data_IF_611969714062
#
_entry.id   IF_611969714062
#
_cell.length_a   1.000
_cell.length_b   1.000
_cell.length_c   1.000
_cell.angle_alpha   90.00
_cell.angle_beta   90.00
_cell.angle_gamma   90.00
#
_symmetry.space_group_name_H-M   'P 1'
#
loop_
_entity.id
_entity.type
_entity.pdbx_description
1 polymer ?
#
# COMPACT_ATOMS: atom_id res chain seq x y z
N UNK A 1 7.53 56.14 22.30
CA UNK A 1 8.08 54.87 22.41
C UNK A 1 9.42 54.13 23.08
N UNK A 2 9.68 53.93 24.25
CA UNK A 2 10.94 53.92 24.94
C UNK A 2 11.67 52.33 24.20
N UNK A 3 13.16 52.84 23.89
CA UNK A 3 14.11 52.20 22.78
C UNK A 3 13.80 50.48 23.86
N UNK A 4 14.08 50.45 25.24
CA UNK A 4 13.47 49.07 25.96
C UNK A 4 12.74 48.08 25.72
N UNK A 5 11.77 48.65 25.09
CA UNK A 5 10.49 47.75 24.84
C UNK A 5 10.68 47.35 23.38
N UNK A 6 11.38 48.16 22.58
CA UNK A 6 11.54 47.45 21.31
C UNK A 6 12.50 46.41 21.06
N UNK A 7 13.60 46.40 21.89
CA UNK A 7 14.43 45.94 22.30
C UNK A 7 14.03 44.05 22.26
N UNK A 8 13.06 44.46 23.90
CA UNK A 8 12.01 43.05 23.92
C UNK A 8 11.46 42.33 23.24
N UNK A 9 10.65 43.09 22.41
CA UNK A 9 9.98 42.81 21.01
C UNK A 9 10.66 42.07 20.18
N UNK A 10 11.87 42.85 19.77
CA UNK A 10 12.40 42.07 18.68
C UNK A 10 13.19 40.79 19.39
N UNK A 11 13.77 40.72 20.27
CA UNK A 11 14.40 39.50 21.31
C UNK A 11 12.85 38.61 21.00
N UNK A 12 11.93 38.12 21.77
CA UNK A 12 10.27 37.78 21.76
C UNK A 12 10.06 37.33 20.29
N UNK A 13 9.77 38.26 19.44
CA UNK A 13 9.75 37.66 17.88
C UNK A 13 10.93 36.84 17.38
N UNK A 14 12.30 37.06 17.41
CA UNK A 14 13.23 35.92 17.32
C UNK A 14 13.14 34.73 17.95
N UNK A 15 13.08 34.92 19.16
CA UNK A 15 12.45 33.44 19.97
C UNK A 15 11.57 33.07 19.09
N UNK A 16 10.42 33.81 19.14
CA UNK A 16 8.91 32.73 18.30
C UNK A 16 9.22 32.48 16.90
N UNK A 17 10.25 32.69 15.98
CA UNK A 17 10.52 32.08 15.09
C UNK A 17 11.44 30.97 14.93
N UNK A 18 12.38 31.03 15.73
CA UNK A 18 13.39 30.34 16.04
C UNK A 18 12.52 28.84 16.49
N UNK A 19 11.27 29.17 17.50
CA UNK A 19 10.50 27.88 17.82
C UNK A 19 9.41 27.39 16.81
N UNK A 20 9.37 28.38 15.84
CA UNK A 20 8.50 27.93 14.83
C UNK A 20 9.07 26.64 13.09
N UNK A 21 10.62 27.63 13.50
CA UNK A 21 11.30 26.59 12.52
C UNK A 21 11.68 25.30 13.16
N UNK A 22 12.08 25.24 14.36
CA UNK A 22 11.90 24.36 14.86
C UNK A 22 10.69 23.17 14.69
N UNK A 23 10.09 23.92 15.14
CA UNK A 23 8.58 22.77 14.96
C UNK A 23 8.15 22.55 13.68
N UNK A 24 8.27 23.09 12.80
CA UNK A 24 8.41 23.07 11.18
C UNK A 24 9.20 22.09 10.62
N UNK A 25 10.22 21.96 11.10
CA UNK A 25 11.33 20.83 10.94
C UNK A 25 11.22 19.41 11.71
N UNK A 26 10.94 19.81 12.72
CA UNK A 26 10.53 18.53 13.76
C UNK A 26 9.16 17.92 12.95
N UNK A 27 8.04 18.39 12.36
CA UNK A 27 6.88 17.91 12.31
C UNK A 27 6.98 17.10 10.70
N UNK A 28 8.10 17.55 9.57
CA UNK A 28 8.24 17.02 8.67
C UNK A 28 9.18 16.27 8.45
N UNK A 29 10.37 16.19 9.75
CA UNK A 29 11.11 14.85 9.88
C UNK A 29 9.84 13.33 10.46
N UNK A 30 8.85 13.83 11.55
CA UNK A 30 7.99 13.44 10.87
C UNK A 30 6.88 12.48 10.71
N UNK A 31 6.64 13.21 9.68
CA UNK A 31 6.07 13.04 8.55
C UNK A 31 6.44 12.35 7.12
N UNK A 32 7.68 12.71 7.04
CA UNK A 32 9.22 11.85 6.15
C UNK A 32 8.80 10.32 6.75
N UNK A 33 8.79 10.18 7.86
CA UNK A 33 9.46 8.96 8.62
C UNK A 33 8.00 8.24 8.48
N UNK A 34 6.80 9.42 9.15
CA UNK A 34 5.68 8.06 8.52
C UNK A 34 5.49 7.56 7.34
N UNK A 35 5.60 8.13 6.02
CA UNK A 35 6.19 8.28 4.56
C UNK A 35 6.43 6.82 4.09
N UNK A 36 7.39 6.66 4.82
CA UNK A 36 8.98 6.07 4.59
C UNK A 36 8.18 4.53 5.02
N UNK A 37 8.00 4.10 6.38
CA UNK A 37 7.28 3.83 7.31
C UNK A 37 6.09 2.88 6.62
N UNK A 38 5.35 3.50 5.86
CA UNK A 38 3.58 3.41 5.09
C UNK A 38 4.58 2.53 3.73
N UNK A 39 5.19 3.21 3.00
CA UNK A 39 5.88 2.55 1.60
C UNK A 39 6.59 0.95 1.89
N UNK A 40 7.33 1.00 2.92
CA UNK A 40 8.05 -0.17 3.41
C UNK A 40 6.74 -1.44 3.59
N UNK A 41 5.89 -1.22 4.78
CA UNK A 41 4.87 -1.58 4.79
C UNK A 41 3.70 -2.34 3.51
N UNK A 42 3.91 -1.27 2.66
CA UNK A 42 3.22 -1.85 1.30
C UNK A 42 4.16 -2.58 0.71
N UNK A 43 5.32 -2.20 0.60
CA UNK A 43 6.12 -2.94 -0.15
C UNK A 43 6.64 -4.85 0.09
N UNK A 44 6.09 -4.77 1.78
CA UNK A 44 6.15 -6.09 2.59
C UNK A 44 4.84 -7.01 2.16
N UNK A 45 3.68 -5.90 2.33
CA UNK A 45 2.57 -6.80 1.96
C UNK A 45 2.53 -7.33 0.47
N UNK A 46 2.65 -6.58 -0.37
CA UNK A 46 3.11 -6.83 -2.19
C UNK A 46 4.21 -8.48 -2.49
N UNK A 47 5.12 -8.45 -1.82
CA UNK A 47 6.27 -9.31 -1.53
C UNK A 47 5.37 -10.61 -0.72
N UNK A 48 5.22 -10.45 0.09
CA UNK A 48 4.19 -11.78 0.80
C UNK A 48 2.85 -12.24 -0.27
N UNK A 49 2.38 -11.60 -0.60
CA UNK A 49 1.29 -11.52 -1.42
C UNK A 49 1.63 -12.57 -2.68
N UNK A 50 2.95 -12.04 -3.77
CA UNK A 50 3.40 -12.17 -5.01
C UNK A 50 3.88 -14.01 -4.13
N UNK A 51 4.78 -14.07 -3.20
CA UNK A 51 5.43 -15.46 -3.10
C UNK A 51 4.24 -16.06 -2.64
N UNK A 52 3.10 -15.72 -1.76
CA UNK A 52 1.97 -16.94 -1.06
C UNK A 52 1.04 -17.31 -2.29
N UNK A 53 0.54 -16.12 -3.44
CA UNK A 53 -0.23 -16.50 -4.40
C UNK A 53 0.13 -16.05 -5.77
N UNK A 54 -0.73 -16.67 -6.88
CA UNK A 54 -0.82 -15.91 -8.16
C UNK A 54 -2.12 -15.40 -8.22
N UNK A 55 -1.70 -14.06 -8.82
CA UNK A 55 -3.07 -13.68 -9.61
C UNK A 55 -3.10 -13.13 -10.71
N UNK A 56 -4.43 -13.00 -11.04
CA UNK A 56 -4.49 -12.13 -12.78
C UNK A 56 -6.17 -11.58 -12.51
N UNK A 57 -6.05 -10.87 -13.49
CA UNK A 57 -7.27 -9.63 -14.06
C UNK A 57 -7.95 -10.63 -15.19
N UNK A 58 -9.22 -10.85 -14.70
CA UNK A 58 -9.67 -12.11 -15.54
C UNK A 58 -10.27 -10.94 -16.74
N UNK A 59 -10.24 -10.66 -17.88
CA UNK A 59 -10.73 -9.35 -18.80
C UNK A 59 -12.13 -9.81 -19.00
N UNK A 60 -12.96 -11.17 -18.81
CA UNK A 60 -14.17 -11.71 -19.05
C UNK A 60 -15.02 -11.19 -18.14
N UNK A 61 -14.46 -11.27 -16.66
CA UNK A 61 -15.19 -11.03 -16.03
C UNK A 61 -15.02 -9.21 -14.93
N UNK A 62 -14.05 -8.75 -15.43
CA UNK A 62 -13.48 -7.96 -15.04
C UNK A 62 -13.62 -7.80 -13.68
N UNK A 63 -13.01 -8.93 -12.91
CA UNK A 63 -12.21 -9.13 -11.48
C UNK A 63 -11.47 -9.82 -11.94
N UNK A 64 -10.54 -9.32 -10.19
CA UNK A 64 -9.08 -10.04 -10.29
C UNK A 64 -9.52 -11.23 -9.35
N UNK A 65 -8.63 -12.51 -9.91
CA UNK A 65 -8.90 -13.65 -9.35
C UNK A 65 -7.65 -14.02 -8.95
N UNK A 66 -7.39 -15.23 -8.00
CA UNK A 66 -6.67 -15.80 -7.15
C UNK A 66 -5.85 -16.98 -6.72
N UNK A 67 -5.12 -17.59 -6.73
CA UNK A 67 -5.14 -19.00 -6.14
C UNK A 67 -3.45 -19.16 -5.31
N UNK A 68 -3.27 -20.10 -4.37
CA UNK A 68 -2.51 -19.91 -3.37
C UNK A 68 -1.37 -20.68 -4.13
N UNK A 69 0.25 -20.38 -4.00
CA UNK A 69 0.92 -20.71 -4.82
C UNK A 69 1.82 -22.26 -3.98
N UNK A 70 0.96 -22.61 -3.42
CA UNK A 70 1.33 -24.31 -2.64
C UNK A 70 0.16 -25.22 -2.93
N UNK A 71 -0.63 -25.04 -3.31
CA UNK A 71 -1.25 -26.29 -3.87
C UNK A 71 -0.97 -26.67 -5.18
N UNK A 72 -1.09 -28.05 -5.62
CA UNK A 72 -1.02 -28.38 -6.80
C UNK A 72 -1.48 -28.25 -8.26
N UNK A 73 -2.83 -27.92 -7.71
CA UNK A 73 -3.64 -27.29 -9.05
C UNK A 73 -5.02 -26.69 -8.48
N UNK A 74 -4.60 -25.15 -7.95
CA UNK A 74 -5.59 -24.84 -7.75
C UNK A 74 -6.34 -24.24 -8.32
N UNK A 75 -7.53 -24.31 -8.87
CA UNK A 75 -8.27 -23.12 -9.67
C UNK A 75 -8.15 -21.80 -9.59
N UNK A 76 -8.33 -20.68 -10.12
CA UNK A 76 -8.14 -18.69 -9.72
C UNK A 76 -9.89 -19.43 -9.10
N UNK A 77 -9.86 -18.64 -8.68
CA UNK A 77 -11.19 -17.85 -7.68
C UNK A 77 -10.95 -16.61 -7.58
N UNK A 78 -12.62 -16.20 -7.75
CA UNK A 78 -12.84 -14.54 -7.97
C UNK A 78 -12.19 -13.77 -6.07
N UNK A 79 -11.67 -12.57 -6.45
CA UNK A 79 -11.20 -12.12 -5.01
C UNK A 79 -12.78 -10.68 -4.66
N UNK A 80 -13.06 -11.68 -3.33
CA UNK A 80 -14.52 -10.75 -2.91
C UNK A 80 -13.69 -10.27 -1.72
N UNK A 81 -14.69 -9.02 -1.12
CA UNK A 81 -14.30 -9.25 -0.15
C UNK A 81 -14.01 -9.87 1.42
N UNK A 82 -14.64 -11.32 1.05
CA UNK A 82 -14.48 -12.44 2.36
C UNK A 82 -12.98 -12.85 2.15
N UNK A 83 -12.23 -13.11 0.70
CA UNK A 83 -10.92 -13.32 0.25
C UNK A 83 -10.06 -12.06 0.34
N UNK A 84 -10.43 -11.17 0.87
CA UNK A 84 -9.62 -9.96 0.85
C UNK A 84 -9.50 -9.86 2.80
N UNK A 85 -10.15 -9.96 3.61
CA UNK A 85 -10.14 -10.22 4.40
C UNK A 85 -9.44 -11.19 5.20
N UNK A 86 -9.36 -12.42 4.77
CA UNK A 86 -8.42 -13.24 4.90
C UNK A 86 -7.45 -13.04 4.41
N UNK A 87 -7.00 -12.54 3.31
CA UNK A 87 -5.50 -11.98 3.04
C UNK A 87 -5.19 -11.29 4.03
N UNK A 88 -5.64 -10.17 4.26
CA UNK A 88 -5.04 -9.12 5.62
C UNK A 88 -5.02 -10.00 6.90
N UNK A 89 -5.92 -10.96 7.08
CA UNK A 89 -5.75 -11.55 8.27
C UNK A 89 -4.39 -12.24 8.36
N UNK A 90 -3.89 -13.27 7.57
CA UNK A 90 -2.88 -13.47 7.07
C UNK A 90 -1.63 -12.92 7.71
N UNK A 91 -1.97 -12.08 6.13
CA UNK A 91 -0.51 -11.14 6.53
C UNK A 91 -0.25 -10.53 7.64
N UNK A 92 -1.36 -10.43 9.16
CA UNK A 92 -1.11 -9.94 10.20
C UNK A 92 -0.21 -10.43 11.10
N UNK A 93 -0.93 -12.00 10.74
CA UNK A 93 -0.60 -12.99 11.60
C UNK A 93 0.68 -13.52 11.58
N UNK A 94 1.41 -13.06 10.62
CA UNK A 94 2.72 -13.23 10.41
C UNK A 94 3.92 -11.83 10.49
N UNK A 95 3.33 -10.89 11.10
CA UNK A 95 3.47 -9.42 11.89
C UNK A 95 3.28 -8.51 10.60
N UNK A 96 2.73 -8.67 9.21
CA UNK A 96 2.87 -7.57 7.98
C UNK A 96 1.59 -6.55 8.22
N UNK A 97 2.00 -5.27 8.17
CA UNK A 97 1.09 -4.26 8.33
C UNK A 97 0.49 -4.58 7.28
N UNK A 98 -1.07 -4.82 7.25
CA UNK A 98 -2.08 -4.65 6.04
C UNK A 98 -3.01 -3.63 6.50
N UNK A 99 -3.15 -2.65 5.64
CA UNK A 99 -4.11 -1.53 5.56
C UNK A 99 -5.18 -2.36 4.15
N UNK A 100 -6.32 -2.03 4.40
CA UNK A 100 -7.27 -2.76 3.34
C UNK A 100 -7.02 -1.65 2.29
N UNK A 101 -7.15 -0.80 2.69
CA UNK A 101 -6.67 0.16 1.53
C UNK A 101 -5.82 0.00 0.23
N UNK A 102 -4.52 -0.55 0.85
CA UNK A 102 -2.90 -0.22 0.24
C UNK A 102 -3.14 -1.95 -0.07
N UNK A 103 -4.05 -2.91 0.28
CA UNK A 103 -4.46 -4.38 -0.54
C UNK A 103 -5.43 -3.98 -1.81
N UNK A 104 -6.59 -3.08 -1.45
CA UNK A 104 -7.32 -2.90 -2.30
C UNK A 104 -6.60 -2.11 -3.91
N UNK A 105 -5.54 -1.15 -3.22
CA UNK A 105 -4.72 -0.55 -4.31
C UNK A 105 -4.03 -1.24 -5.39
N UNK A 106 -3.46 -2.37 -4.20
CA UNK A 106 -2.65 -3.62 -5.14
C UNK A 106 -3.35 -4.02 -6.15
N UNK A 107 -4.51 -4.99 -5.40
CA UNK A 107 -5.43 -6.08 -6.50
C UNK A 107 -6.17 -5.28 -7.11
N UNK A 108 -6.70 -3.89 -7.21
CA UNK A 108 -6.89 -2.89 -8.35
C UNK A 108 -6.02 -2.14 -9.35
N UNK A 109 -4.83 -2.67 -9.21
CA UNK A 109 -4.06 -1.58 -9.92
C UNK A 109 -3.74 -2.69 -11.50
N UNK A 110 -2.89 -2.37 -12.21
CA UNK A 110 -2.72 -2.73 -13.30
C UNK A 110 -1.13 -3.74 -12.94
N UNK A 111 -0.93 -3.53 -11.73
CA UNK A 111 0.07 -4.33 -11.50
C UNK A 111 -0.35 -5.77 -11.61
N UNK A 112 -1.09 -6.35 -11.16
CA UNK A 112 -1.70 -7.65 -11.83
C UNK A 112 -1.94 -7.50 -13.43
N UNK A 113 -1.04 -9.16 -13.76
CA UNK A 113 -1.39 -8.96 -14.70
C UNK A 113 -2.70 -9.27 -15.84
N UNK A 114 -3.58 -9.35 -16.78
CA UNK A 114 -4.59 -9.25 -17.39
C UNK A 114 -4.30 -10.35 -17.79
N UNK A 115 -5.74 -11.17 -18.02
CA UNK A 115 -5.80 -12.55 -18.28
C UNK A 115 -7.28 -12.73 -19.45
N UNK A 116 -6.80 -13.04 -20.44
CA UNK A 116 -7.69 -13.57 -21.50
C UNK A 116 -8.37 -14.77 -21.76
N UNK A 117 -9.54 -15.49 -21.11
CA UNK A 117 -9.69 -16.87 -20.83
C UNK A 117 -9.64 -16.84 -22.55
N UNK A 118 -11.27 -16.48 -23.25
CA UNK A 118 -10.59 -17.24 -24.34
C UNK A 118 -9.68 -16.97 -25.45
N UNK A 119 -8.89 -16.62 -25.50
CA UNK A 119 -7.73 -16.22 -25.74
C UNK A 119 -6.71 -17.54 -25.93
N UNK A 120 -6.69 -17.77 -24.44
CA UNK A 120 -6.07 -18.96 -23.94
C UNK A 120 -6.73 -20.42 -24.49
N UNK A 121 -8.00 -20.30 -24.36
CA UNK A 121 -8.72 -21.59 -25.01
C UNK A 121 -8.64 -21.91 -26.08
N UNK A 122 -8.45 -20.92 -27.47
CA UNK A 122 -8.17 -20.77 -28.71
C UNK A 122 -7.12 -20.86 -29.18
N UNK A 123 -5.81 -21.43 -28.10
CA UNK A 123 -4.81 -21.54 -28.23
C UNK A 123 -4.61 -23.11 -28.32
N UNK A 124 -5.32 -23.35 -27.34
CA UNK A 124 -5.59 -25.02 -26.58
C UNK A 124 -6.18 -25.84 -27.43
N UNK A 125 -6.38 -25.37 -28.90
CA UNK A 125 -7.60 -25.86 -29.50
C UNK A 125 -6.52 -27.30 -30.11
N UNK A 126 -6.88 -28.78 -30.38
CA UNK A 126 -6.68 -29.31 -31.35
C UNK A 126 -6.25 -29.24 -32.64
N UNK A 127 -5.14 -29.53 -33.36
CA UNK A 127 -5.01 -29.65 -34.99
C UNK A 127 -5.96 -30.75 -35.47
#
# INVERSE_FOLDING_TARGET
MKLTEMIRNFFRWNRKVTNNESKTGQKRRIENKTMVQEQEASEALQNYLLIQYDFRYNLLTEETEFRPNSSSDPAFTPIGQREMNTLCMDARTIGIKCWDRDLNRYLLSTRIPSYHPLQLYMKELPE
#
